data_IF_359867459793
#
_entry.id   IF_359867459793
#
_cell.length_a   1.000
_cell.length_b   1.000
_cell.length_c   1.000
_cell.angle_alpha   90.00
_cell.angle_beta   90.00
_cell.angle_gamma   90.00
#
_symmetry.space_group_name_H-M   'P 1'
#
loop_
_entity.id
_entity.type
_entity.pdbx_description
1 polymer ?
#
# COMPACT_ATOMS: atom_id res chain seq x y z
N UNK A 1 3.86 -2.61 -15.78
CA UNK A 1 4.25 -3.08 -16.84
C UNK A 1 4.36 -4.33 -17.14
N UNK A 2 6.07 -4.57 -16.79
CA UNK A 2 6.99 -5.87 -16.95
C UNK A 2 6.39 -6.79 -15.82
N UNK A 3 5.67 -6.29 -14.94
CA UNK A 3 5.05 -7.44 -14.01
C UNK A 3 3.93 -7.94 -14.55
N UNK A 4 3.37 -6.82 -15.16
CA UNK A 4 1.55 -7.27 -15.36
C UNK A 4 2.30 -8.49 -16.72
N UNK A 5 3.02 -8.41 -17.20
CA UNK A 5 3.22 -9.34 -18.68
C UNK A 5 4.04 -10.58 -18.22
N UNK A 6 4.89 -10.31 -16.84
CA UNK A 6 5.33 -11.56 -16.31
C UNK A 6 4.20 -12.65 -15.54
N UNK A 7 2.99 -11.68 -15.00
CA UNK A 7 2.13 -12.42 -14.29
C UNK A 7 0.67 -13.21 -15.23
N UNK A 8 0.66 -12.14 -16.59
CA UNK A 8 0.31 -13.04 -17.56
C UNK A 8 0.95 -14.39 -18.42
N UNK A 9 1.84 -14.37 -18.12
CA UNK A 9 3.24 -15.71 -18.82
C UNK A 9 2.88 -15.98 -17.41
N UNK A 10 3.31 -15.85 -16.94
CA UNK A 10 3.19 -17.22 -15.65
C UNK A 10 1.66 -17.95 -15.54
N UNK A 11 0.56 -16.92 -15.63
CA UNK A 11 -1.15 -17.39 -15.46
C UNK A 11 -1.00 -18.61 -16.63
N UNK A 12 -0.73 -18.51 -17.53
CA UNK A 12 -0.61 -19.45 -18.71
C UNK A 12 0.12 -20.53 -18.54
N UNK A 13 1.47 -20.41 -18.10
CA UNK A 13 2.23 -21.88 -17.51
C UNK A 13 1.53 -22.18 -16.33
N UNK A 14 0.99 -21.47 -15.53
CA UNK A 14 0.00 -22.57 -14.48
C UNK A 14 -1.17 -23.27 -15.10
N UNK A 15 -1.64 -22.38 -15.80
CA UNK A 15 -2.87 -22.99 -16.41
C UNK A 15 -2.20 -24.09 -16.96
N UNK A 16 -1.65 -24.94 -17.93
CA UNK A 16 -1.13 -26.08 -18.46
C UNK A 16 -0.40 -26.81 -17.61
N UNK A 17 -0.67 -26.73 -16.18
CA UNK A 17 -0.10 -28.08 -15.35
C UNK A 17 -1.08 -28.61 -15.04
N UNK A 18 -0.84 -29.66 -15.30
CA UNK A 18 -1.75 -31.16 -15.00
C UNK A 18 -2.15 -31.00 -13.58
N UNK A 19 -1.34 -30.86 -12.63
CA UNK A 19 -1.64 -30.58 -11.14
C UNK A 19 -2.49 -29.59 -10.82
N UNK A 20 -3.15 -28.55 -11.64
CA UNK A 20 -3.92 -27.34 -11.52
C UNK A 20 -5.54 -28.38 -11.11
N UNK A 21 -5.50 -29.23 -11.85
CA UNK A 21 -6.97 -30.50 -11.73
C UNK A 21 -6.61 -31.61 -10.90
N UNK A 22 -5.45 -31.68 -10.00
CA UNK A 22 -5.25 -32.76 -9.26
C UNK A 22 -6.09 -32.57 -8.70
N UNK A 23 -7.24 -34.08 -8.09
CA UNK A 23 -7.89 -34.28 -6.86
C UNK A 23 -6.99 -33.82 -4.88
N UNK A 24 -5.87 -33.63 -5.03
CA UNK A 24 -4.98 -33.64 -4.17
C UNK A 24 -4.85 -32.29 -3.79
N UNK A 25 -5.88 -32.01 -2.91
CA UNK A 25 -5.96 -30.18 -2.87
C UNK A 25 -5.49 -29.43 -1.58
N UNK A 26 -5.96 -30.75 -0.17
CA UNK A 26 -6.07 -30.02 0.85
C UNK A 26 -5.20 -31.08 1.86
N UNK A 27 -3.86 -30.81 2.67
CA UNK A 27 -3.41 -30.85 3.59
C UNK A 27 -4.58 -30.68 4.92
N UNK A 28 -4.95 -31.06 5.61
CA UNK A 28 -5.35 -30.86 6.75
C UNK A 28 -4.18 -30.85 8.18
N UNK A 29 -4.60 -29.62 8.70
CA UNK A 29 -3.81 -29.90 9.97
C UNK A 29 -4.02 -30.45 11.15
N UNK A 30 -2.59 -30.86 11.24
CA UNK A 30 -2.64 -32.37 12.39
C UNK A 30 -2.67 -32.09 13.98
N UNK A 31 -2.28 -30.74 14.38
CA UNK A 31 -3.08 -30.13 15.46
C UNK A 31 -3.41 -28.45 15.67
N UNK A 32 -3.80 -28.07 16.51
CA UNK A 32 -4.67 -26.87 16.63
C UNK A 32 -3.37 -25.95 16.55
N UNK A 33 -2.89 -25.02 15.40
CA UNK A 33 -2.05 -23.56 15.63
C UNK A 33 -1.97 -22.88 16.34
N UNK A 34 -0.72 -22.69 16.94
CA UNK A 34 -0.57 -21.33 17.85
C UNK A 34 0.05 -20.36 17.38
N UNK A 35 0.15 -20.03 16.72
CA UNK A 35 1.16 -19.02 15.47
C UNK A 35 1.63 -19.40 14.66
N UNK A 36 1.30 -18.24 13.16
CA UNK A 36 1.74 -18.70 11.57
C UNK A 36 1.70 -16.84 11.11
N UNK A 37 2.51 -17.19 10.73
CA UNK A 37 2.75 -16.06 9.57
C UNK A 37 2.93 -16.35 8.07
N UNK A 38 1.95 -15.46 7.35
CA UNK A 38 2.18 -15.66 5.72
C UNK A 38 2.55 -14.12 5.16
N UNK A 39 3.35 -14.67 4.40
CA UNK A 39 4.09 -13.48 3.48
C UNK A 39 4.43 -14.28 1.95
N UNK A 40 3.51 -12.55 1.48
CA UNK A 40 3.39 -12.83 -0.18
C UNK A 40 3.94 -11.27 -0.69
N UNK A 41 4.32 -11.46 -2.12
CA UNK A 41 4.19 -10.00 -3.06
C UNK A 41 3.02 -9.73 -3.49
N UNK A 42 2.39 -8.68 -2.66
CA UNK A 42 0.99 -8.08 -3.38
C UNK A 42 1.83 -7.32 -4.71
N UNK A 43 0.74 -6.40 -5.52
CA UNK A 43 1.25 -5.73 -6.29
C UNK A 43 1.80 -4.32 -6.45
N UNK A 44 1.75 -4.01 -4.70
CA UNK A 44 1.84 -2.65 -4.37
C UNK A 44 3.79 -2.84 -3.22
N UNK A 45 3.85 -4.38 -3.29
CA UNK A 45 5.04 -4.59 -2.58
C UNK A 45 4.63 -5.59 -1.70
N UNK A 46 5.71 -6.23 -0.56
CA UNK A 46 5.57 -7.30 0.11
C UNK A 46 4.44 -7.07 1.55
N UNK A 47 3.28 -8.10 1.83
CA UNK A 47 2.29 -8.00 2.22
C UNK A 47 2.76 -9.47 3.51
N UNK A 48 2.92 -9.22 4.76
CA UNK A 48 2.88 -9.92 6.03
C UNK A 48 1.93 -10.02 6.47
N UNK A 49 1.02 -11.36 7.05
CA UNK A 49 0.37 -11.58 7.81
C UNK A 49 0.71 -12.35 8.88
N UNK A 50 0.98 -12.17 10.41
CA UNK A 50 1.06 -12.80 11.31
C UNK A 50 -0.19 -13.08 12.58
N UNK A 51 0.05 -14.05 12.79
CA UNK A 51 -2.04 -14.47 13.46
C UNK A 51 -1.16 -15.54 14.79
N UNK A 52 -1.17 -15.12 16.12
CA UNK A 52 -1.39 -16.28 17.14
C UNK A 52 -2.75 -16.59 17.42
N UNK A 53 -2.93 -17.96 18.58
CA UNK A 53 -4.38 -18.25 18.59
C UNK A 53 -4.06 -18.59 20.14
N UNK A 54 -5.48 -19.14 20.60
CA UNK A 54 -5.66 -19.90 21.94
C UNK A 54 -5.42 -21.49 21.59
N UNK A 55 -6.01 -22.03 22.40
CA UNK A 55 -5.96 -23.59 22.37
C UNK A 55 -7.13 -24.09 21.61
N UNK A 56 -7.92 -23.36 21.28
CA UNK A 56 -9.41 -23.20 20.69
C UNK A 56 -9.52 -22.71 19.06
N UNK A 57 -7.99 -22.32 18.69
CA UNK A 57 -7.62 -21.59 17.78
C UNK A 57 -7.96 -20.54 17.31
N UNK A 58 -8.63 -19.59 18.37
CA UNK A 58 -9.00 -18.34 18.57
C UNK A 58 -8.04 -17.24 18.35
N UNK A 59 -8.05 -16.24 17.73
CA UNK A 59 -7.16 -15.78 17.23
C UNK A 59 -7.03 -14.59 18.31
N UNK A 60 -6.05 -14.07 19.40
CA UNK A 60 -5.73 -13.61 20.48
C UNK A 60 -4.76 -12.83 19.94
N UNK A 61 -4.14 -12.19 19.00
CA UNK A 61 -3.05 -11.71 18.22
C UNK A 61 -3.32 -11.51 17.01
N UNK A 62 -3.26 -10.48 16.22
CA UNK A 62 -2.66 -10.52 14.58
C UNK A 62 -1.97 -9.11 14.52
N UNK A 63 -0.62 -9.07 13.87
CA UNK A 63 0.00 -7.86 13.05
C UNK A 63 -0.33 -8.14 11.50
N UNK A 64 -0.27 -6.98 10.91
CA UNK A 64 -0.42 -6.84 9.33
C UNK A 64 0.08 -5.62 9.13
N UNK A 65 1.54 -6.08 8.40
CA UNK A 65 2.24 -5.14 7.90
C UNK A 65 1.96 -5.30 6.38
N UNK A 66 0.87 -4.09 5.64
CA UNK A 66 0.65 -4.20 4.37
C UNK A 66 1.46 -3.48 3.32
N UNK A 67 1.81 -3.59 1.97
CA UNK A 67 2.52 -3.17 1.06
C UNK A 67 2.93 -1.74 0.83
N UNK A 68 1.89 -1.61 0.79
CA UNK A 68 1.63 0.38 0.74
C UNK A 68 2.32 0.48 1.93
N UNK A 69 2.12 0.09 2.86
CA UNK A 69 2.88 1.35 4.35
C UNK A 69 4.36 0.90 4.43
N UNK A 70 5.63 -0.13 3.67
CA UNK A 70 6.35 -0.02 3.51
C UNK A 70 6.86 1.29 2.69
N UNK A 71 6.16 1.56 2.05
CA UNK A 71 6.48 2.96 1.26
C UNK A 71 5.93 4.17 1.72
N UNK A 72 5.20 4.35 3.20
CA UNK A 72 4.62 5.79 3.34
C UNK A 72 6.00 6.58 3.40
N UNK A 73 7.26 6.55 4.07
CA UNK A 73 8.44 7.69 3.78
C UNK A 73 8.79 7.70 2.48
N UNK A 74 8.78 6.76 1.74
CA UNK A 74 9.13 7.34 0.08
C UNK A 74 8.15 8.08 -0.33
N UNK A 75 6.90 7.83 -0.01
CA UNK A 75 5.87 8.50 -0.85
C UNK A 75 6.04 10.35 -0.41
N UNK A 76 5.98 10.05 1.04
CA UNK A 76 6.16 11.78 1.56
C UNK A 76 7.23 12.55 1.22
N UNK A 77 8.19 12.00 0.84
CA UNK A 77 9.77 12.46 0.44
C UNK A 77 9.27 12.68 -1.12
N UNK A 78 8.90 11.74 -1.91
CA UNK A 78 8.52 11.90 -2.94
C UNK A 78 7.36 13.02 -3.56
N UNK A 79 6.50 13.34 -2.58
CA UNK A 79 5.90 14.47 -2.53
C UNK A 79 6.44 15.81 -2.32
N UNK A 80 7.15 15.94 -1.07
CA UNK A 80 7.85 17.10 -0.80
C UNK A 80 8.85 17.44 -1.96
N UNK A 81 9.56 16.38 -2.31
CA UNK A 81 10.05 17.01 -3.05
C UNK A 81 9.48 17.16 -4.06
N UNK A 82 8.63 17.18 -4.99
CA UNK A 82 7.48 17.44 -6.25
C UNK A 82 7.23 18.58 -5.55
N UNK A 83 6.59 18.93 -4.28
CA UNK A 83 6.31 19.99 -4.31
C UNK A 83 6.54 21.53 -4.35
N UNK A 84 8.61 21.11 -3.66
CA UNK A 84 9.03 21.92 -3.47
C UNK A 84 9.92 22.48 -4.87
N UNK A 85 10.02 21.43 -5.86
CA UNK A 85 10.64 21.47 -7.26
C UNK A 85 9.55 22.77 -7.91
N UNK A 86 8.36 22.01 -8.15
CA UNK A 86 7.12 22.84 -9.19
C UNK A 86 6.73 24.07 -8.35
N UNK A 87 6.57 24.23 -6.87
CA UNK A 87 5.61 25.56 -6.25
C UNK A 87 6.50 26.76 -6.58
N UNK A 88 6.77 27.57 -7.01
CA UNK A 88 7.99 28.55 -6.75
C UNK A 88 7.00 29.89 -6.43
N UNK A 89 7.30 30.89 -6.65
CA UNK A 89 6.76 32.45 -6.32
C UNK A 89 5.26 32.22 -5.49
N UNK A 90 5.46 31.38 -4.38
CA UNK A 90 3.74 31.27 -4.09
C UNK A 90 2.57 30.95 -5.17
N UNK A 91 3.10 30.69 -6.74
CA UNK A 91 1.80 30.35 -7.86
C UNK A 91 1.37 29.19 -7.10
N UNK A 92 0.25 28.96 -7.46
CA UNK A 92 -0.32 27.43 -7.39
C UNK A 92 -1.70 27.26 -8.32
N UNK A 93 -1.80 26.62 -8.77
CA UNK A 93 -2.55 26.32 -10.26
C UNK A 93 -3.07 24.25 -9.79
N UNK A 94 -3.98 24.28 -10.47
CA UNK A 94 -4.33 22.59 -10.46
C UNK A 94 -3.49 21.87 -11.01
N UNK A 95 -2.71 22.64 -12.20
CA UNK A 95 -1.69 21.85 -13.26
C UNK A 95 -0.87 21.68 -12.03
N UNK A 96 -0.44 22.47 -11.61
CA UNK A 96 0.66 22.16 -10.41
C UNK A 96 0.28 21.18 -9.09
N UNK A 97 -0.58 21.46 -8.73
CA UNK A 97 -1.65 20.27 -7.98
C UNK A 97 -1.46 18.62 -8.05
N UNK A 98 -1.73 18.41 -9.56
CA UNK A 98 -1.83 17.72 -10.37
C UNK A 98 -0.52 16.83 -10.41
N UNK A 99 0.60 17.85 -11.12
CA UNK A 99 1.59 17.41 -10.99
C UNK A 99 2.68 16.62 -9.44
N UNK A 100 1.97 17.34 -8.91
CA UNK A 100 2.70 16.94 -7.22
C UNK A 100 1.73 15.74 -6.66
N UNK A 101 0.57 15.45 -7.06
CA UNK A 101 0.08 14.70 -7.15
C UNK A 101 0.53 13.25 -8.24
N UNK A 102 0.87 13.57 -8.76
CA UNK A 102 1.65 12.14 -9.75
C UNK A 102 2.54 11.74 -9.16
N UNK A 103 3.65 12.50 -8.50
CA UNK A 103 4.94 11.52 -7.32
C UNK A 103 3.98 10.68 -6.66
N UNK A 104 3.12 10.88 -5.98
CA UNK A 104 2.22 10.28 -5.11
C UNK A 104 1.39 8.99 -5.94
N UNK A 105 1.11 9.19 -7.05
CA UNK A 105 0.29 7.88 -7.85
C UNK A 105 1.44 6.81 -8.61
N UNK A 106 1.97 7.41 -8.69
CA UNK A 106 3.33 6.53 -8.85
C UNK A 106 3.94 5.40 -8.19
N UNK A 107 3.30 5.23 -7.05
CA UNK A 107 3.49 4.24 -5.76
C UNK A 107 2.34 3.15 -6.14
N UNK A 108 1.37 3.52 -7.34
CA UNK A 108 0.07 2.91 -6.88
C UNK A 108 -0.11 2.50 -5.58
N UNK A 109 -0.68 3.73 -4.60
CA UNK A 109 -1.13 3.29 -3.36
C UNK A 109 -2.04 3.13 -3.14
N UNK A 110 -2.35 1.41 -2.22
CA UNK A 110 -3.57 1.24 -1.91
C UNK A 110 -3.39 1.63 -0.16
N UNK A 111 -4.29 2.92 0.00
CA UNK A 111 -4.24 3.31 1.60
C UNK A 111 -5.41 2.56 2.45
N UNK A 112 -7.05 2.02 1.62
CA UNK A 112 -7.50 1.12 2.22
C UNK A 112 -6.98 0.44 2.78
N UNK A 113 -6.16 -0.81 2.28
CA UNK A 113 -5.44 -1.70 3.15
C UNK A 113 -4.04 -1.13 3.61
N UNK A 114 -3.61 0.03 3.81
CA UNK A 114 -2.11 0.22 4.31
C UNK A 114 -2.91 0.55 5.57
N UNK A 115 -3.85 1.40 5.75
CA UNK A 115 -4.49 1.65 7.07
C UNK A 115 -5.24 0.98 8.14
N UNK A 116 -5.96 0.01 7.32
CA UNK A 116 -6.92 -0.62 7.64
C UNK A 116 -8.16 0.29 9.13
N UNK A 117 -8.50 1.20 8.39
CA UNK A 117 -8.74 2.09 9.34
C UNK A 117 -10.62 2.37 8.53
N UNK A 118 -11.46 2.15 9.11
CA UNK A 118 -12.77 2.16 9.02
C UNK A 118 -12.39 3.70 10.20
N UNK A 119 -13.27 4.82 9.40
CA UNK A 119 -14.04 5.46 8.20
C UNK A 119 -13.48 5.71 7.21
N UNK A 120 -12.86 5.46 6.49
CA UNK A 120 -12.16 6.08 5.40
C UNK A 120 -11.97 6.77 4.67
N UNK A 121 -11.44 8.01 5.44
CA UNK A 121 -11.21 9.48 5.04
C UNK A 121 -10.04 9.85 5.04
N UNK A 122 -9.45 10.54 4.10
CA UNK A 122 -7.50 10.65 4.00
C UNK A 122 -7.95 11.83 3.64
N UNK A 123 -7.73 13.29 4.16
CA UNK A 123 -7.48 14.55 3.84
C UNK A 123 -5.67 14.39 3.02
N UNK A 124 -5.74 14.77 1.89
CA UNK A 124 -4.36 15.26 1.54
C UNK A 124 -4.28 17.07 2.16
N UNK A 125 -3.51 16.66 2.89
CA UNK A 125 -3.34 18.21 4.10
C UNK A 125 -2.13 19.00 3.15
N UNK A 126 -1.87 19.98 2.50
CA UNK A 126 -0.75 20.64 2.38
C UNK A 126 -0.88 22.15 3.17
N UNK A 127 0.63 22.39 3.50
CA UNK A 127 0.95 23.11 4.39
C UNK A 127 1.83 23.71 3.99
N UNK A 128 1.78 24.88 3.22
CA UNK A 128 2.98 26.15 2.51
C UNK A 128 2.97 26.96 3.23
N UNK A 129 4.80 27.01 3.94
CA UNK A 129 4.89 28.10 4.88
C UNK A 129 6.16 29.15 3.97
N UNK A 130 6.27 29.84 4.75
CA UNK A 130 7.05 30.96 3.94
C UNK A 130 8.33 30.50 4.55
N UNK A 131 9.88 31.01 4.49
CA UNK A 131 10.81 30.72 5.21
C UNK A 131 11.09 31.13 6.79
N UNK A 132 10.28 32.12 7.01
CA UNK A 132 10.31 32.28 8.93
C UNK A 132 9.99 30.99 9.10
N UNK A 133 8.66 29.83 8.60
CA UNK A 133 7.99 28.71 8.67
C UNK A 133 6.52 29.54 9.32
N UNK A 134 6.19 30.60 8.73
CA UNK A 134 4.87 31.19 9.11
C UNK A 134 3.88 30.41 8.12
N UNK A 135 3.16 29.58 8.12
CA UNK A 135 1.22 29.40 7.40
C UNK A 135 0.98 30.21 6.39
N UNK A 136 1.46 29.90 5.08
CA UNK A 136 0.76 30.71 4.30
C UNK A 136 -0.38 30.57 3.75
N UNK A 137 -0.52 29.28 3.47
CA UNK A 137 -1.83 28.40 3.15
C UNK A 137 -1.96 27.34 3.45
N UNK A 138 -3.11 26.68 3.47
CA UNK A 138 -3.33 25.23 4.11
C UNK A 138 -4.30 24.88 2.89
N UNK A 139 -4.16 23.68 2.53
CA UNK A 139 -4.94 23.17 1.28
C UNK A 139 -5.40 21.83 1.98
N UNK A 140 -6.74 21.18 1.87
CA UNK A 140 -7.53 20.19 2.00
C UNK A 140 -7.99 19.20 1.11
N UNK A 141 -7.50 18.30 0.62
CA UNK A 141 -8.17 17.18 -0.65
C UNK A 141 -8.85 16.16 -0.01
N UNK A 142 -9.81 15.93 0.16
CA UNK A 142 -11.20 14.56 0.79
C UNK A 142 -10.59 13.94 -0.68
N UNK A 143 -9.88 12.72 -0.84
CA UNK A 143 -9.60 11.69 -1.72
C UNK A 143 -10.81 10.51 -1.25
#
# INVERSE_FOLDING_TARGET
>A
LIEALYAAERVLELARDPELTSPDIVNLPTTTPKEGMGVVEAPRGTLIHHYQTDERGVLTKVNLIVATQNNSAAINMSVDKAARSLIKNGEISEGLLNMVEMAFRAYDPCHACATHALPGQMPLEIIVRDQSGNEVKRLFRHL
#
